data_IF_537982739912
#
_entry.id   IF_537982739912
#
_cell.length_a   1.000
_cell.length_b   1.000
_cell.length_c   1.000
_cell.angle_alpha   90.00
_cell.angle_beta   90.00
_cell.angle_gamma   90.00
#
_symmetry.space_group_name_H-M   'P 1'
#
loop_
_entity.id
_entity.type
_entity.pdbx_description
1 polymer ?
#
# COMPACT_ATOMS: atom_id res chain seq x y z
N UNK A 1 20.14 -40.20 29.25
CA UNK A 1 18.63 -40.73 29.74
C UNK A 1 18.29 -39.36 29.43
N UNK A 2 16.76 -39.52 29.04
CA UNK A 2 15.95 -38.72 28.49
C UNK A 2 16.41 -37.58 27.47
N UNK A 3 16.33 -37.44 26.13
CA UNK A 3 15.09 -37.36 25.55
C UNK A 3 14.00 -36.10 25.57
N UNK A 4 14.35 -34.99 24.89
CA UNK A 4 13.15 -34.67 24.50
C UNK A 4 13.41 -34.06 22.61
N UNK A 5 12.35 -34.14 21.92
CA UNK A 5 12.09 -34.50 20.61
C UNK A 5 11.48 -33.66 20.09
N UNK A 6 10.73 -32.69 18.94
CA UNK A 6 11.02 -31.69 17.99
C UNK A 6 9.76 -30.67 18.59
N UNK A 7 10.08 -29.37 18.13
CA UNK A 7 8.78 -28.28 17.77
C UNK A 7 7.83 -29.15 16.85
N UNK A 8 6.51 -29.45 17.22
CA UNK A 8 5.54 -29.24 16.11
C UNK A 8 5.54 -28.21 15.15
N UNK A 9 5.91 -28.06 14.12
CA UNK A 9 5.62 -27.79 12.81
C UNK A 9 4.09 -27.92 12.51
N UNK A 10 2.93 -26.72 13.00
CA UNK A 10 1.90 -26.65 12.56
C UNK A 10 1.59 -27.43 11.23
N UNK A 11 0.70 -28.80 10.73
CA UNK A 11 0.62 -29.41 9.88
C UNK A 11 -0.40 -28.34 8.91
N UNK A 12 -1.17 -27.32 9.53
CA UNK A 12 -1.77 -26.16 8.67
C UNK A 12 -1.26 -25.33 8.09
N UNK A 13 0.14 -25.16 8.01
CA UNK A 13 0.48 -24.02 7.34
C UNK A 13 1.45 -24.67 6.23
N UNK A 14 2.16 -25.93 6.32
CA UNK A 14 2.46 -26.49 5.59
C UNK A 14 2.05 -26.84 4.26
N UNK A 15 0.55 -26.92 4.54
CA UNK A 15 -0.27 -27.17 3.59
C UNK A 15 -0.90 -26.08 2.69
N UNK A 16 -0.86 -24.97 3.43
CA UNK A 16 -0.92 -23.28 2.95
C UNK A 16 0.21 -23.10 2.21
N UNK A 17 1.24 -23.61 2.22
CA UNK A 17 2.59 -22.90 1.94
C UNK A 17 3.05 -24.14 0.48
N UNK A 18 2.56 -25.55 0.21
CA UNK A 18 2.53 -26.28 -0.71
C UNK A 18 1.50 -26.27 -2.34
N UNK A 19 0.77 -24.82 -1.73
CA UNK A 19 -0.57 -25.01 -2.75
C UNK A 19 0.19 -23.16 -3.42
N UNK A 20 1.18 -22.63 -3.22
CA UNK A 20 1.74 -21.91 -4.33
C UNK A 20 3.23 -22.14 -4.72
N UNK A 21 2.67 -22.92 -5.93
CA UNK A 21 4.00 -23.57 -6.58
C UNK A 21 3.36 -24.03 -8.23
N UNK A 22 2.88 -23.52 -8.17
CA UNK A 22 2.65 -23.99 -10.02
C UNK A 22 1.37 -23.51 -10.66
N UNK A 23 1.58 -21.78 -11.03
CA UNK A 23 0.58 -21.17 -12.10
C UNK A 23 1.60 -20.18 -13.02
N UNK A 24 2.53 -20.95 -13.70
CA UNK A 24 3.05 -19.88 -14.86
C UNK A 24 3.21 -21.52 -15.98
N UNK A 25 2.36 -20.51 -17.00
CA UNK A 25 2.45 -21.53 -18.62
C UNK A 25 1.01 -22.32 -18.48
N UNK A 26 0.45 -21.67 -19.06
CA UNK A 26 -0.67 -22.68 -20.36
C UNK A 26 -1.14 -21.37 -21.00
N UNK A 27 -0.52 -20.85 -22.01
CA UNK A 27 -0.90 -20.29 -23.42
C UNK A 27 -0.37 -21.58 -24.39
N UNK A 28 -1.41 -22.13 -25.35
CA UNK A 28 -1.47 -22.54 -25.85
C UNK A 28 -2.99 -23.24 -26.28
N UNK A 29 -3.55 -23.44 -27.27
CA UNK A 29 -5.06 -24.00 -27.00
C UNK A 29 -5.29 -25.59 -27.54
N UNK A 30 -6.39 -25.81 -27.21
CA UNK A 30 -6.90 -27.36 -27.55
C UNK A 30 -8.16 -27.39 -27.32
N UNK A 31 -9.35 -27.83 -27.84
CA UNK A 31 -10.51 -27.55 -27.95
C UNK A 31 -11.20 -28.60 -27.17
N UNK A 32 -12.36 -28.43 -25.77
CA UNK A 32 -13.28 -29.45 -26.37
C UNK A 32 -14.08 -30.46 -25.30
N UNK A 33 -15.16 -30.18 -24.76
CA UNK A 33 -15.69 -31.45 -24.37
C UNK A 33 -15.76 -32.20 -23.03
N UNK A 34 -16.60 -32.73 -21.69
CA UNK A 34 -18.07 -32.58 -21.80
C UNK A 34 -18.07 -33.75 -20.57
N UNK A 35 -19.56 -33.60 -19.93
CA UNK A 35 -20.07 -34.46 -19.17
C UNK A 35 -19.21 -35.57 -17.85
N UNK A 36 -20.10 -35.61 -16.84
CA UNK A 36 -21.34 -35.51 -16.24
C UNK A 36 -20.55 -36.66 -14.40
N UNK A 37 -22.13 -36.03 -14.38
CA UNK A 37 -22.27 -37.64 -13.14
C UNK A 37 -21.45 -38.18 -12.02
N UNK A 38 -21.01 -38.49 -10.56
CA UNK A 38 -22.28 -38.86 -10.33
C UNK A 38 -21.76 -38.48 -8.29
N UNK A 39 -22.21 -37.99 -7.65
CA UNK A 39 -23.13 -38.36 -6.35
C UNK A 39 -22.64 -39.48 -5.64
N UNK A 40 -22.47 -38.92 -4.21
CA UNK A 40 -23.22 -39.48 -3.22
C UNK A 40 -23.62 -38.67 -2.01
N UNK A 41 -24.15 -38.91 -1.23
CA UNK A 41 -24.57 -38.05 -0.13
C UNK A 41 -25.34 -36.81 0.26
N UNK A 42 -26.27 -36.99 -0.38
CA UNK A 42 -27.83 -36.12 0.38
C UNK A 42 -27.55 -37.09 1.73
N UNK A 43 -27.39 -36.56 2.78
CA UNK A 43 -27.50 -36.51 4.45
C UNK A 43 -27.52 -35.02 5.06
N UNK A 44 -28.57 -35.03 6.06
CA UNK A 44 -29.03 -33.94 6.50
C UNK A 44 -27.83 -33.34 7.29
N UNK A 45 -28.23 -31.56 7.62
CA UNK A 45 -27.77 -31.03 8.56
C UNK A 45 -28.70 -31.49 9.98
N UNK A 46 -28.17 -32.13 10.36
CA UNK A 46 -28.10 -32.62 11.79
C UNK A 46 -27.49 -31.47 12.71
N UNK A 47 -28.14 -30.92 13.25
CA UNK A 47 -28.33 -30.07 14.64
C UNK A 47 -27.63 -31.28 15.18
N UNK A 48 -26.58 -30.68 15.75
CA UNK A 48 -26.28 -32.12 16.88
C UNK A 48 -26.47 -31.09 18.41
N UNK A 49 -27.49 -31.62 18.52
CA UNK A 49 -27.86 -32.01 19.78
C UNK A 49 -26.98 -33.16 20.57
N UNK A 50 -26.04 -33.24 20.57
CA UNK A 50 -24.87 -34.42 21.02
C UNK A 50 -23.82 -33.68 21.72
N UNK A 51 -24.67 -32.97 22.82
CA UNK A 51 -23.79 -32.68 23.94
C UNK A 51 -24.82 -33.24 25.27
N UNK A 52 -25.13 -34.36 25.59
CA UNK A 52 -25.45 -34.44 26.62
C UNK A 52 -26.06 -33.18 27.49
N UNK A 53 -27.13 -33.19 27.96
CA UNK A 53 -27.68 -32.41 29.18
C UNK A 53 -26.43 -32.88 30.48
N UNK A 54 -26.27 -31.64 31.39
CA UNK A 54 -25.48 -32.57 32.45
C UNK A 54 -26.20 -33.80 32.65
N UNK A 55 -25.62 -34.63 33.20
CA UNK A 55 -26.23 -35.92 33.85
C UNK A 55 -26.39 -35.56 35.07
N UNK A 56 -27.04 -34.62 35.63
CA UNK A 56 -26.74 -34.80 36.94
C UNK A 56 -26.77 -35.56 37.63
N UNK A 57 -26.06 -35.97 38.83
CA UNK A 57 -26.62 -37.15 39.55
C UNK A 57 -28.20 -37.55 39.84
N UNK A 58 -28.99 -37.59 39.32
CA UNK A 58 -30.09 -38.16 39.62
C UNK A 58 -30.13 -38.85 40.59
N UNK A 59 -30.71 -37.50 41.89
CA UNK A 59 -30.94 -38.28 43.28
C UNK A 59 -31.23 -38.98 43.81
N UNK A 60 -30.80 -39.99 44.20
CA UNK A 60 -31.18 -41.73 44.58
C UNK A 60 -33.22 -41.55 44.56
N UNK A 61 -33.55 -42.49 44.65
CA UNK A 61 -34.90 -42.27 43.98
C UNK A 61 -35.53 -42.37 45.34
N UNK A 62 -36.32 -41.04 46.49
CA UNK A 62 -36.62 -40.73 46.94
C UNK A 62 -37.50 -42.62 47.36
N UNK A 63 -36.75 -43.31 48.01
CA UNK A 63 -38.10 -44.39 48.18
C UNK A 63 -38.93 -43.92 49.22
N UNK A 64 -40.38 -44.34 47.65
CA UNK A 64 -42.09 -44.26 48.43
C UNK A 64 -41.62 -45.56 49.24
N UNK A 65 -40.94 -45.14 50.90
CA UNK A 65 -41.89 -45.30 51.49
C UNK A 65 -42.50 -44.34 52.28
N UNK A 66 -43.71 -44.22 51.70
CA UNK A 66 -44.99 -43.77 52.05
C UNK A 66 -45.12 -44.37 53.27
N UNK A 67 -45.12 -43.71 54.62
CA UNK A 67 -45.23 -44.49 55.66
C UNK A 67 -46.62 -45.23 55.50
N UNK A 68 -46.22 -46.78 55.32
CA UNK A 68 -47.61 -47.44 55.28
C UNK A 68 -48.75 -47.15 56.50
N UNK A 69 -49.34 -45.97 56.50
CA UNK A 69 -50.20 -45.73 57.35
C UNK A 69 -51.35 -47.26 57.49
N UNK A 70 -50.77 -48.43 57.84
CA UNK A 70 -51.35 -49.82 58.21
C UNK A 70 -52.71 -49.42 58.52
N UNK A 71 -53.51 -49.52 58.03
CA UNK A 71 -55.02 -49.44 58.38
C UNK A 71 -55.24 -49.55 59.64
N UNK A 72 -55.04 -48.66 60.65
CA UNK A 72 -55.22 -49.25 62.14
C UNK A 72 -57.01 -48.57 61.83
N UNK A 73 -57.81 -49.54 60.66
CA UNK A 73 -59.07 -49.60 61.32
C UNK A 73 -59.27 -49.84 62.65
N UNK A 74 -59.75 -49.40 63.70
CA UNK A 74 -59.76 -49.64 65.38
C UNK A 74 -60.83 -50.86 64.75
N UNK A 75 -61.02 -52.01 64.53
CA UNK A 75 -61.57 -52.97 64.61
C UNK A 75 -62.09 -53.20 66.14
N UNK A 76 -63.69 -51.88 66.49
CA UNK A 76 -64.07 -52.11 67.22
C UNK A 76 -64.61 -53.38 67.79
N UNK A 77 -64.37 -54.07 68.49
CA UNK A 77 -64.68 -55.27 69.06
C UNK A 77 -65.91 -55.48 69.23
N UNK A 78 -67.09 -55.39 68.86
CA UNK A 78 -68.56 -55.80 69.01
C UNK A 78 -68.96 -55.89 69.90
N UNK A 79 -69.35 -55.17 70.93
CA UNK A 79 -69.44 -55.15 72.20
C UNK A 79 -70.07 -56.58 72.39
N UNK A 80 -69.38 -57.17 73.36
CA UNK A 80 -69.83 -58.61 73.63
C UNK A 80 -71.09 -58.45 74.45
N UNK A 81 -72.56 -58.78 73.89
CA UNK A 81 -73.78 -58.59 74.77
C UNK A 81 -73.55 -59.94 75.57
N UNK A 82 -73.07 -59.49 76.63
CA UNK A 82 -73.01 -60.18 78.03
C UNK A 82 -71.64 -60.37 78.55
N UNK A 83 -70.31 -59.35 78.24
CA UNK A 83 -69.17 -60.11 78.58
C UNK A 83 -68.44 -58.52 79.93
N UNK A 84 -67.68 -59.34 80.41
CA UNK A 84 -67.64 -58.58 82.09
C UNK A 84 -66.77 -57.27 81.56
N UNK A 85 -67.77 -55.94 82.68
CA UNK A 85 -67.61 -54.83 81.90
C UNK A 85 -65.80 -54.50 82.64
N UNK A 86 -65.19 -55.03 83.22
CA UNK A 86 -63.41 -54.93 83.33
C UNK A 86 -62.89 -55.35 82.39
N UNK A 87 -63.32 -56.01 81.51
CA UNK A 87 -62.56 -56.75 80.24
C UNK A 87 -62.49 -55.70 79.04
N UNK A 88 -63.40 -55.29 79.34
CA UNK A 88 -63.85 -54.14 78.25
C UNK A 88 -62.77 -53.08 78.08
N UNK A 89 -62.58 -52.58 79.54
CA UNK A 89 -62.14 -51.36 80.41
C UNK A 89 -60.47 -51.69 79.95
N UNK A 90 -59.80 -53.07 80.47
CA UNK A 90 -58.58 -53.59 79.79
C UNK A 90 -58.40 -53.33 78.25
N UNK A 91 -58.85 -53.60 77.63
CA UNK A 91 -59.08 -53.84 76.03
C UNK A 91 -59.08 -52.08 75.38
N UNK A 92 -59.66 -51.27 75.75
CA UNK A 92 -60.09 -49.61 75.48
C UNK A 92 -58.31 -49.14 76.24
N UNK A 93 -57.93 -49.69 77.32
CA UNK A 93 -56.97 -49.24 77.68
C UNK A 93 -55.61 -49.72 76.92
N UNK A 94 -55.75 -50.65 76.48
CA UNK A 94 -54.70 -51.34 75.76
C UNK A 94 -54.38 -50.44 74.25
N UNK A 95 -55.77 -50.49 73.70
CA UNK A 95 -56.11 -49.53 72.34
C UNK A 95 -55.39 -47.69 72.97
N UNK A 96 -55.71 -47.41 73.90
CA UNK A 96 -55.08 -46.05 73.92
C UNK A 96 -53.79 -45.92 73.84
N UNK A 97 -53.22 -47.56 75.05
CA UNK A 97 -51.74 -47.43 74.74
C UNK A 97 -51.09 -47.59 73.39
N UNK A 98 -51.54 -48.33 72.57
CA UNK A 98 -51.30 -48.76 71.23
C UNK A 98 -51.43 -47.50 70.17
N UNK A 99 -52.55 -46.62 70.44
CA UNK A 99 -52.71 -45.49 69.76
C UNK A 99 -52.03 -44.21 69.99
N UNK A 100 -51.15 -44.03 71.04
CA UNK A 100 -49.74 -43.42 71.84
C UNK A 100 -48.86 -43.84 71.42
N UNK A 101 -48.70 -45.52 71.60
CA UNK A 101 -47.31 -45.40 71.32
C UNK A 101 -46.97 -45.34 68.92
N UNK A 102 -48.38 -45.33 68.46
CA UNK A 102 -48.65 -45.28 67.24
C UNK A 102 -48.14 -43.07 67.14
N UNK A 103 -48.79 -42.59 67.61
CA UNK A 103 -48.64 -40.94 67.60
C UNK A 103 -47.34 -40.52 67.95
N UNK A 104 -46.52 -41.14 68.99
CA UNK A 104 -45.32 -41.25 69.36
C UNK A 104 -44.63 -41.66 68.39
N UNK A 105 -44.76 -42.40 67.15
CA UNK A 105 -43.80 -43.12 66.29
C UNK A 105 -44.00 -42.23 65.14
N UNK A 106 -45.30 -41.72 64.38
CA UNK A 106 -45.86 -40.80 63.90
C UNK A 106 -44.75 -39.36 63.90
N UNK A 107 -44.87 -38.76 65.51
CA UNK A 107 -44.38 -37.40 65.70
C UNK A 107 -42.42 -37.79 65.40
N UNK A 108 -41.70 -38.72 65.85
CA UNK A 108 -40.64 -39.47 65.37
C UNK A 108 -40.17 -39.16 64.36
N UNK A 109 -41.36 -39.73 63.22
CA UNK A 109 -41.23 -39.87 61.75
C UNK A 109 -41.03 -38.40 61.19
N UNK A 110 -42.11 -37.64 61.99
CA UNK A 110 -42.33 -36.51 61.21
C UNK A 110 -40.95 -35.42 61.44
N UNK A 111 -40.73 -35.66 62.85
CA UNK A 111 -39.23 -34.99 63.48
C UNK A 111 -37.92 -34.97 62.56
N UNK A 112 -38.00 -36.63 61.74
CA UNK A 112 -36.94 -36.99 61.44
C UNK A 112 -36.85 -36.55 59.73
N UNK A 113 -37.96 -36.55 59.29
CA UNK A 113 -38.72 -35.83 57.73
C UNK A 113 -38.35 -34.25 58.04
N UNK A 114 -38.67 -33.77 59.25
CA UNK A 114 -38.06 -32.06 58.83
C UNK A 114 -36.90 -32.39 59.27
N UNK A 115 -36.21 -32.66 59.86
CA UNK A 115 -34.61 -32.51 59.85
C UNK A 115 -33.70 -33.03 58.27
N UNK A 116 -34.51 -33.92 58.04
CA UNK A 116 -34.15 -34.43 56.64
C UNK A 116 -34.32 -33.74 55.40
N UNK A 117 -35.64 -32.80 55.80
CA UNK A 117 -36.15 -31.73 54.60
C UNK A 117 -35.13 -30.01 54.89
N UNK A 118 -34.95 -30.03 56.44
CA UNK A 118 -33.50 -28.59 56.18
C UNK A 118 -32.12 -29.17 55.97
N UNK A 119 -31.72 -30.32 55.76
CA UNK A 119 -30.70 -30.87 55.48
C UNK A 119 -30.62 -30.90 53.88
N UNK A 120 -31.53 -30.98 53.45
CA UNK A 120 -31.96 -30.90 51.59
C UNK A 120 -32.13 -29.38 51.40
N UNK A 121 -32.49 -28.64 52.10
CA UNK A 121 -32.64 -26.99 51.88
C UNK A 121 -30.94 -26.74 51.99
N UNK A 122 -30.75 -26.91 53.10
CA UNK A 122 -28.98 -26.36 53.76
C UNK A 122 -28.51 -26.86 52.29
N UNK A 123 -28.34 -28.15 51.37
CA UNK A 123 -27.74 -28.78 50.80
C UNK A 123 -27.98 -28.26 49.21
N UNK A 124 -28.88 -27.74 49.05
CA UNK A 124 -29.89 -26.68 47.64
C UNK A 124 -28.82 -25.54 47.99
N UNK A 125 -29.17 -24.84 48.90
CA UNK A 125 -28.59 -23.94 49.35
C UNK A 125 -26.72 -23.72 48.88
N UNK A 126 -26.31 -24.79 49.10
CA UNK A 126 -24.72 -24.72 49.16
C UNK A 126 -24.57 -24.68 47.72
N UNK A 127 -25.44 -25.66 47.10
CA UNK A 127 -24.97 -26.03 45.57
C UNK A 127 -25.43 -24.81 44.53
N UNK A 128 -26.30 -23.98 45.01
CA UNK A 128 -27.00 -22.62 44.34
C UNK A 128 -25.81 -21.75 44.40
N UNK A 129 -25.41 -21.52 45.44
CA UNK A 129 -23.89 -20.97 45.76
C UNK A 129 -22.48 -21.08 45.08
N UNK A 130 -22.71 -22.67 44.79
CA UNK A 130 -21.42 -23.31 43.94
C UNK A 130 -22.00 -22.85 42.57
N UNK A 131 -22.84 -23.16 42.33
CA UNK A 131 -23.32 -22.36 40.78
C UNK A 131 -23.02 -20.97 40.42
N UNK A 132 -23.58 -20.48 41.43
CA UNK A 132 -23.49 -19.04 41.15
C UNK A 132 -21.77 -18.40 41.20
N UNK A 133 -21.26 -19.50 41.49
CA UNK A 133 -19.93 -18.57 41.67
C UNK A 133 -19.03 -19.64 40.61
N UNK A 134 -19.48 -20.97 39.85
CA UNK A 134 -18.96 -21.00 38.97
C UNK A 134 -19.32 -20.11 37.52
N UNK A 135 -21.01 -19.84 37.85
CA UNK A 135 -21.38 -19.10 36.20
C UNK A 135 -20.57 -17.71 36.52
N UNK A 136 -20.29 -16.86 37.41
CA UNK A 136 -19.15 -15.90 37.46
C UNK A 136 -17.81 -16.10 36.78
N UNK A 137 -16.99 -16.96 37.56
CA UNK A 137 -16.09 -17.80 37.42
C UNK A 137 -15.75 -18.19 35.67
N UNK A 138 -16.83 -18.84 35.11
CA UNK A 138 -16.98 -18.72 33.35
C UNK A 138 -17.44 -17.50 32.90
N UNK A 139 -18.01 -16.51 33.43
CA UNK A 139 -18.09 -15.17 32.85
C UNK A 139 -16.79 -14.70 32.84
N UNK A 140 -15.86 -14.50 33.75
CA UNK A 140 -14.45 -13.77 33.56
C UNK A 140 -13.84 -14.34 33.09
N UNK A 141 -14.04 -16.06 32.32
CA UNK A 141 -12.99 -16.21 31.67
C UNK A 141 -13.55 -16.04 30.02
N UNK A 142 -14.78 -16.23 29.86
CA UNK A 142 -15.52 -15.87 28.72
C UNK A 142 -14.76 -14.43 28.27
N UNK A 143 -15.13 -13.51 28.88
CA UNK A 143 -14.70 -11.70 29.37
C UNK A 143 -12.87 -12.04 28.38
N UNK A 144 -12.16 -13.14 28.93
CA UNK A 144 -10.84 -13.24 28.77
C UNK A 144 -10.59 -13.31 27.55
N UNK A 145 -11.27 -14.73 26.87
CA UNK A 145 -11.18 -15.55 25.88
C UNK A 145 -11.88 -14.56 25.02
N UNK A 146 -12.81 -13.73 24.99
CA UNK A 146 -12.90 -12.55 23.99
C UNK A 146 -11.82 -11.45 23.66
N UNK A 147 -11.33 -11.00 24.71
CA UNK A 147 -10.04 -10.35 24.59
C UNK A 147 -9.28 -11.25 23.66
N UNK A 148 -8.24 -11.91 24.27
CA UNK A 148 -7.41 -12.99 23.04
C UNK A 148 -7.68 -12.95 22.03
N UNK A 149 -8.81 -13.33 21.79
CA UNK A 149 -9.70 -13.19 20.20
C UNK A 149 -9.45 -12.31 19.61
N UNK A 150 -9.82 -11.05 20.07
CA UNK A 150 -9.78 -9.42 19.25
C UNK A 150 -8.32 -9.53 19.26
N UNK A 151 -7.41 -9.66 20.16
CA UNK A 151 -5.91 -10.10 19.73
C UNK A 151 -5.30 -10.35 18.55
N UNK A 152 -5.85 -11.83 18.49
CA UNK A 152 -5.62 -12.41 17.57
C UNK A 152 -6.18 -12.06 16.05
N UNK A 153 -7.43 -12.01 16.17
CA UNK A 153 -8.24 -11.40 15.10
C UNK A 153 -7.60 -10.06 14.34
N UNK A 154 -6.59 -9.18 14.85
CA UNK A 154 -5.71 -8.47 14.45
C UNK A 154 -4.39 -9.48 13.57
N UNK A 155 -5.09 -9.15 12.56
CA UNK A 155 -4.37 -9.90 11.57
C UNK A 155 -3.34 -9.07 10.73
N UNK A 156 -2.05 -8.77 11.78
CA UNK A 156 -0.50 -7.59 11.03
C UNK A 156 -0.42 -8.81 9.95
N UNK A 157 -0.24 -10.02 9.91
CA UNK A 157 0.32 -10.68 9.49
C UNK A 157 -0.10 -10.58 7.82
N UNK A 158 -1.96 -10.15 7.22
CA UNK A 158 -2.08 -10.33 6.24
C UNK A 158 -2.10 -8.77 5.70
N UNK A 159 -2.10 -7.59 6.94
CA UNK A 159 -1.75 -6.30 6.18
C UNK A 159 -0.45 -6.61 5.85
N UNK A 160 0.58 -6.55 6.54
CA UNK A 160 2.02 -6.71 5.95
C UNK A 160 2.02 -7.38 4.86
N UNK A 161 1.17 -8.52 5.02
CA UNK A 161 1.97 -9.26 3.30
C UNK A 161 0.65 -8.36 1.90
N UNK A 162 -0.40 -7.82 2.26
CA UNK A 162 -1.01 -7.61 1.26
C UNK A 162 0.14 -5.68 1.28
N UNK A 163 0.25 -4.88 2.42
CA UNK A 163 0.73 -3.64 2.26
C UNK A 163 2.25 -4.01 1.18
N UNK A 164 3.25 -5.23 1.62
CA UNK A 164 4.32 -5.42 1.03
C UNK A 164 4.59 -5.19 -0.18
N UNK A 165 2.80 -6.29 -0.53
CA UNK A 165 2.43 -6.59 -1.89
C UNK A 165 2.39 -5.58 -3.22
N UNK A 166 1.57 -4.54 -2.05
CA UNK A 166 1.49 -3.02 -3.23
C UNK A 166 2.65 -2.30 -3.52
N UNK A 167 3.24 -2.21 -2.17
CA UNK A 167 4.61 -1.42 -2.62
C UNK A 167 5.59 -2.10 -3.07
N UNK A 168 5.75 -3.03 -3.31
CA UNK A 168 6.40 -4.35 -4.12
C UNK A 168 6.07 -4.04 -5.17
N UNK A 169 4.85 -3.99 -6.10
CA UNK A 169 4.06 -3.52 -7.40
C UNK A 169 4.60 -1.94 -7.77
N UNK A 170 4.80 -1.05 -6.69
CA UNK A 170 5.01 -0.10 -7.22
C UNK A 170 6.88 0.29 -7.68
N UNK A 171 7.46 -0.53 -6.57
CA UNK A 171 8.92 -0.56 -6.75
C UNK A 171 9.17 -1.13 -7.99
N UNK A 172 8.30 -2.17 -8.39
CA UNK A 172 8.62 -2.97 -9.71
C UNK A 172 8.23 -1.56 -11.12
N UNK A 173 7.53 -1.37 -10.28
CA UNK A 173 7.35 0.01 -11.86
C UNK A 173 8.46 0.76 -11.95
N UNK A 174 8.66 1.60 -10.59
CA UNK A 174 9.44 2.78 -11.02
C UNK A 174 11.01 1.92 -10.77
N UNK A 175 11.11 0.15 -10.98
CA UNK A 175 12.29 -0.10 -11.33
C UNK A 175 12.15 -0.39 -12.89
N UNK A 176 11.16 -0.84 -12.98
CA UNK A 176 11.09 -0.85 -14.55
C UNK A 176 10.95 0.26 -15.49
N UNK A 177 10.89 1.17 -14.94
CA UNK A 177 11.11 2.42 -15.80
C UNK A 177 12.11 3.13 -15.73
N UNK A 178 13.54 2.40 -14.86
CA UNK A 178 14.97 2.88 -15.09
C UNK A 178 16.00 2.59 -16.34
N UNK A 179 15.48 1.39 -17.01
CA UNK A 179 15.99 1.31 -18.82
C UNK A 179 15.22 2.54 -19.58
N UNK A 180 14.16 3.11 -19.20
CA UNK A 180 14.01 4.10 -20.26
C UNK A 180 14.22 5.24 -19.67
N UNK A 181 15.19 5.91 -18.51
CA UNK A 181 15.29 6.60 -17.90
C UNK A 181 16.81 6.69 -18.56
N UNK A 182 17.54 5.44 -18.58
CA UNK A 182 18.77 4.90 -18.79
C UNK A 182 18.85 5.77 -20.31
N UNK A 183 18.17 5.10 -21.23
CA UNK A 183 17.97 5.70 -22.69
C UNK A 183 17.95 7.27 -23.07
N UNK A 184 16.96 7.21 -22.03
CA UNK A 184 16.88 8.57 -22.30
C UNK A 184 18.10 9.95 -21.97
N UNK A 185 18.69 9.40 -21.07
CA UNK A 185 20.26 10.22 -20.63
C UNK A 185 21.24 10.08 -21.52
N UNK A 186 21.50 8.84 -22.26
CA UNK A 186 22.12 8.55 -23.62
C UNK A 186 21.60 9.01 -24.56
N UNK A 187 20.64 9.11 -25.19
CA UNK A 187 19.98 9.96 -25.80
C UNK A 187 20.73 11.35 -25.79
N UNK A 188 20.16 12.20 -24.91
CA UNK A 188 20.30 13.43 -24.26
C UNK A 188 22.38 13.57 -24.37
N UNK A 189 23.08 13.16 -23.35
CA UNK A 189 24.28 13.00 -23.91
C UNK A 189 24.89 12.93 -25.37
N UNK A 190 24.16 12.09 -25.79
CA UNK A 190 24.19 11.89 -27.64
C UNK A 190 24.00 13.49 -28.49
N UNK A 191 22.67 14.13 -27.98
CA UNK A 191 21.74 15.40 -28.56
C UNK A 191 23.59 16.53 -28.17
N UNK A 192 23.73 16.54 -27.01
CA UNK A 192 24.97 17.50 -26.09
C UNK A 192 26.19 17.35 -26.88
N UNK A 193 26.63 16.31 -26.93
CA UNK A 193 28.06 15.93 -27.90
C UNK A 193 28.05 16.16 -29.19
N UNK A 194 26.79 16.13 -29.94
CA UNK A 194 26.46 16.41 -30.85
C UNK A 194 26.65 17.86 -31.30
N UNK A 195 25.84 19.00 -30.08
CA UNK A 195 26.03 20.47 -30.53
C UNK A 195 27.58 20.53 -30.20
N UNK A 196 28.15 20.29 -28.67
CA UNK A 196 29.28 20.48 -29.06
C UNK A 196 30.49 20.55 -29.90
N UNK A 197 30.49 19.34 -30.55
CA UNK A 197 31.06 18.89 -31.75
C UNK A 197 31.24 20.12 -32.59
N UNK A 198 30.17 21.04 -32.66
CA UNK A 198 29.61 22.15 -33.68
C UNK A 198 29.80 23.68 -33.51
N UNK A 199 30.65 23.75 -32.05
CA UNK A 199 30.81 24.74 -31.58
C UNK A 199 32.03 25.57 -32.06
N UNK A 200 33.34 24.34 -32.57
CA UNK A 200 34.21 25.45 -33.16
C UNK A 200 34.25 25.66 -34.40
N UNK A 201 33.46 24.65 -34.91
CA UNK A 201 32.32 25.55 -36.31
C UNK A 201 32.21 27.08 -36.09
N UNK A 202 31.19 27.08 -35.34
CA UNK A 202 30.64 28.60 -35.16
C UNK A 202 31.75 29.58 -34.46
N UNK A 203 32.97 29.17 -33.96
CA UNK A 203 33.92 30.11 -33.40
C UNK A 203 34.62 30.55 -34.52
N UNK A 204 35.06 29.43 -35.92
CA UNK A 204 35.52 29.39 -36.70
C UNK A 204 35.49 30.37 -37.97
N UNK A 205 33.84 30.27 -37.87
CA UNK A 205 32.41 31.24 -38.71
C UNK A 205 33.08 32.98 -37.81
N UNK A 206 32.87 33.05 -36.38
CA UNK A 206 32.79 34.30 -36.01
C UNK A 206 34.45 35.03 -36.03
N UNK A 207 35.53 33.97 -35.99
CA UNK A 207 37.00 34.42 -36.45
C UNK A 207 37.29 34.89 -37.66
N UNK A 208 36.10 34.19 -38.67
CA UNK A 208 36.42 34.52 -40.01
C UNK A 208 35.64 35.65 -40.38
N UNK A 209 34.46 36.14 -39.83
CA UNK A 209 33.46 37.63 -39.85
C UNK A 209 34.56 38.20 -38.86
N UNK A 210 35.46 38.21 -37.76
CA UNK A 210 36.39 39.46 -37.00
C UNK A 210 37.21 40.02 -38.61
N UNK A 211 38.24 38.89 -38.79
CA UNK A 211 38.85 39.40 -39.86
C UNK A 211 38.52 39.59 -40.94
N UNK A 212 37.13 39.48 -41.74
CA UNK A 212 36.72 40.45 -42.79
C UNK A 212 36.24 41.56 -42.68
N UNK A 213 35.69 41.80 -41.32
CA UNK A 213 35.25 42.78 -41.05
C UNK A 213 36.72 43.59 -40.53
N UNK A 214 38.10 43.48 -40.01
CA UNK A 214 39.28 43.91 -40.21
C UNK A 214 39.72 44.72 -41.57
N UNK A 215 39.83 43.68 -42.35
CA UNK A 215 39.88 44.24 -43.89
C UNK A 215 38.93 45.21 -44.62
N UNK A 216 38.00 44.98 -44.10
CA UNK A 216 36.68 45.99 -45.02
C UNK A 216 37.20 47.30 -44.52
N UNK A 217 37.29 47.15 -42.82
CA UNK A 217 37.56 48.50 -42.40
C UNK A 217 39.04 49.42 -42.71
N UNK A 218 39.99 48.21 -43.14
CA UNK A 218 41.46 49.16 -43.51
C UNK A 218 41.05 49.19 -45.23
N UNK A 219 39.77 48.80 -46.27
CA UNK A 219 39.65 49.19 -47.52
C UNK A 219 38.96 51.00 -47.53
N UNK A 220 38.00 50.98 -46.48
CA UNK A 220 37.45 51.46 -46.05
C UNK A 220 38.53 53.11 -45.69
N UNK A 221 39.32 52.73 -45.27
CA UNK A 221 40.19 54.02 -44.52
C UNK A 221 41.25 53.99 -45.62
N UNK A 222 41.86 53.20 -46.75
CA UNK A 222 42.38 53.28 -47.77
C UNK A 222 41.56 54.05 -48.64
N UNK A 223 40.51 54.11 -49.00
CA UNK A 223 39.81 54.76 -50.05
C UNK A 223 39.64 56.23 -49.20
N UNK A 224 39.29 56.07 -48.24
CA UNK A 224 39.12 57.31 -47.35
C UNK A 224 40.31 58.47 -47.69
N UNK A 225 41.67 57.77 -47.09
CA UNK A 225 42.89 58.56 -47.10
C UNK A 225 43.07 59.20 -48.89
N UNK A 226 42.88 58.49 -49.61
CA UNK A 226 42.50 58.28 -51.19
C UNK A 226 41.83 59.70 -51.88
N UNK A 227 40.48 59.65 -51.19
CA UNK A 227 39.73 60.77 -51.66
C UNK A 227 40.07 61.45 -50.85
N UNK A 228 40.51 62.30 -49.36
CA UNK A 228 41.01 63.23 -49.11
C UNK A 228 42.10 63.85 -49.44
N UNK A 229 42.89 62.65 -50.21
CA UNK A 229 44.11 63.49 -50.88
C UNK A 229 43.98 64.05 -52.33
N UNK A 230 42.49 63.63 -53.00
CA UNK A 230 41.86 64.45 -54.26
C UNK A 230 41.13 65.16 -53.76
N UNK A 231 40.38 65.44 -52.95
CA UNK A 231 39.77 66.60 -52.26
C UNK A 231 40.08 67.59 -51.73
N UNK A 232 39.79 68.75 -51.86
CA UNK A 232 40.41 70.21 -51.39
C UNK A 232 39.88 70.06 -50.16
N UNK A 233 39.04 69.72 -49.88
CA UNK A 233 37.59 69.48 -48.60
C UNK A 233 37.63 68.57 -47.63
N UNK A 234 37.75 68.56 -46.71
CA UNK A 234 37.11 67.55 -45.64
C UNK A 234 36.06 67.02 -45.44
N UNK A 235 34.95 66.21 -45.41
CA UNK A 235 33.94 65.79 -44.84
C UNK A 235 33.46 64.34 -45.10
N UNK A 236 32.51 63.89 -44.39
CA UNK A 236 31.60 62.19 -44.88
C UNK A 236 32.07 61.65 -46.36
N UNK A 237 32.52 60.24 -46.02
CA UNK A 237 32.50 59.86 -46.99
C UNK A 237 32.07 59.61 -48.64
N UNK A 238 30.43 59.91 -48.01
CA UNK A 238 29.64 60.09 -49.22
C UNK A 238 29.53 61.26 -49.78
N UNK A 239 29.70 62.36 -49.39
CA UNK A 239 30.35 63.56 -49.38
C UNK A 239 31.51 64.16 -50.61
N UNK A 240 32.39 63.39 -49.85
CA UNK A 240 33.62 63.38 -50.51
C UNK A 240 33.55 62.72 -51.63
N UNK A 241 33.13 61.34 -51.70
CA UNK A 241 32.89 60.71 -53.02
C UNK A 241 31.17 61.45 -54.12
N UNK A 242 30.50 61.59 -53.98
CA UNK A 242 29.60 62.92 -54.89
C UNK A 242 30.30 64.29 -55.00
N UNK A 243 31.45 64.60 -54.59
CA UNK A 243 32.28 66.18 -54.68
C UNK A 243 33.22 65.58 -55.54
N UNK A 244 33.91 64.61 -55.14
CA UNK A 244 34.80 63.99 -56.27
C UNK A 244 34.00 63.44 -57.65
N UNK A 245 33.32 62.93 -58.03
CA UNK A 245 32.27 62.54 -58.65
C UNK A 245 32.14 63.89 -59.64
N UNK A 246 31.09 64.79 -58.98
CA UNK A 246 31.23 66.31 -59.68
C UNK A 246 32.78 66.96 -60.38
N UNK A 247 33.65 66.84 -59.47
CA UNK A 247 35.04 67.45 -59.52
C UNK A 247 35.66 66.29 -61.34
N UNK A 248 35.37 65.60 -61.28
CA UNK A 248 35.77 64.16 -61.99
C UNK A 248 35.21 64.88 -63.97
N UNK A 249 33.90 65.30 -63.68
CA UNK A 249 33.15 66.01 -64.85
C UNK A 249 34.00 67.34 -65.29
N UNK A 250 34.51 68.14 -65.04
CA UNK A 250 35.22 69.18 -64.57
C UNK A 250 36.40 69.17 -65.63
N UNK A 251 36.98 68.33 -65.22
CA UNK A 251 38.81 67.30 -65.31
C UNK A 251 38.88 66.60 -66.23
N UNK A 252 38.13 66.65 -67.33
CA UNK A 252 38.05 65.32 -68.61
C UNK A 252 38.87 65.89 -69.73
N UNK A 253 39.53 67.06 -69.91
CA UNK A 253 40.55 67.07 -71.23
C UNK A 253 42.13 67.16 -70.42
N UNK A 254 42.15 67.39 -69.29
CA UNK A 254 44.23 67.88 -69.20
C UNK A 254 44.27 67.23 -67.86
N UNK A 255 44.71 66.15 -67.65
CA UNK A 255 45.85 65.73 -66.65
C UNK A 255 45.65 65.26 -65.04
N UNK A 256 44.37 64.94 -64.90
CA UNK A 256 43.78 64.70 -63.40
C UNK A 256 43.58 62.92 -63.48
N UNK A 257 43.56 62.20 -64.33
CA UNK A 257 43.70 60.96 -64.75
C UNK A 257 43.99 59.95 -63.68
N UNK A 258 45.55 60.28 -63.29
CA UNK A 258 46.10 59.55 -62.06
C UNK A 258 45.19 59.40 -60.66
N UNK A 259 44.98 60.84 -60.19
CA UNK A 259 44.12 60.49 -59.19
C UNK A 259 42.56 59.90 -58.99
N UNK A 260 42.05 59.80 -60.45
CA UNK A 260 40.82 58.81 -61.27
C UNK A 260 41.00 57.59 -60.95
N UNK A 261 42.47 57.86 -61.61
CA UNK A 261 42.61 56.34 -61.80
C UNK A 261 43.08 55.38 -60.59
N UNK A 262 43.76 55.80 -59.24
CA UNK A 262 43.72 55.56 -57.81
C UNK A 262 42.49 55.33 -57.47
N UNK A 263 41.54 56.18 -57.16
CA UNK A 263 40.12 55.62 -56.63
C UNK A 263 39.62 54.81 -57.22
N UNK A 264 39.30 54.77 -58.47
CA UNK A 264 38.75 53.84 -59.46
C UNK A 264 39.57 52.19 -59.24
N UNK A 265 40.63 52.36 -59.30
CA UNK A 265 41.79 51.03 -58.74
C UNK A 265 41.51 50.64 -57.16
N UNK A 266 40.81 51.34 -56.51
CA UNK A 266 40.55 51.27 -54.95
C UNK A 266 39.10 50.24 -54.88
N UNK A 267 38.53 51.43 -55.64
CA UNK A 267 36.57 50.72 -55.79
C UNK A 267 36.90 49.04 -56.50
N UNK A 268 37.96 49.20 -57.54
CA UNK A 268 37.75 47.72 -58.23
C UNK A 268 38.10 47.03 -57.45
N UNK A 269 39.48 47.06 -56.67
CA UNK A 269 39.44 46.19 -55.74
C UNK A 269 38.91 45.48 -54.56
N UNK A 270 37.72 46.75 -54.01
CA UNK A 270 36.47 46.13 -53.06
C UNK A 270 35.64 45.66 -54.33
N UNK A 271 35.16 45.92 -55.24
CA UNK A 271 34.52 45.33 -55.81
C UNK A 271 34.89 43.67 -56.04
N UNK A 272 36.60 43.84 -56.31
CA UNK A 272 37.39 42.30 -56.54
C UNK A 272 37.24 41.82 -55.14
N UNK A 273 37.12 41.87 -54.29
CA UNK A 273 37.00 41.26 -53.27
C UNK A 273 35.49 41.11 -52.29
N UNK A 274 34.50 41.52 -53.10
CA UNK A 274 33.19 40.93 -52.72
C UNK A 274 32.82 39.41 -52.87
N UNK A 275 33.18 39.15 -54.45
CA UNK A 275 32.68 37.46 -54.61
C UNK A 275 33.69 36.82 -53.48
N UNK A 276 34.88 36.70 -52.92
CA UNK A 276 35.44 36.05 -52.01
C UNK A 276 35.10 36.29 -50.51
N UNK A 277 34.09 37.61 -50.18
CA UNK A 277 34.04 37.88 -48.85
C UNK A 277 32.23 37.18 -48.88
N UNK A 278 31.12 36.21 -50.65
CA UNK A 278 30.22 36.37 -50.60
C UNK A 278 30.43 34.61 -50.60
N UNK A 279 31.60 34.34 -51.26
CA UNK A 279 31.79 32.64 -50.84
C UNK A 279 32.56 32.11 -49.75
N UNK A 280 33.09 33.45 -48.59
CA UNK A 280 33.75 32.96 -47.44
C UNK A 280 32.33 32.91 -46.81
N UNK A 281 31.55 33.84 -46.71
CA UNK A 281 29.99 33.97 -45.63
C UNK A 281 29.09 32.84 -46.25
N UNK A 282 29.08 32.22 -47.35
CA UNK A 282 28.54 30.91 -47.38
C UNK A 282 29.27 30.08 -46.64
N UNK A 283 30.79 29.55 -47.28
CA UNK A 283 31.27 28.43 -46.69
C UNK A 283 31.54 28.81 -44.81
N UNK A 284 31.81 29.78 -44.50
CA UNK A 284 32.09 29.91 -42.91
C UNK A 284 30.78 30.53 -42.00
N UNK A 285 29.34 30.98 -42.87
CA UNK A 285 28.49 31.23 -41.88
C UNK A 285 27.26 30.41 -42.26
N UNK A 286 26.65 30.61 -43.66
CA UNK A 286 25.65 30.00 -44.02
C UNK A 286 25.75 28.24 -43.80
N UNK A 287 26.52 27.42 -44.47
CA UNK A 287 26.62 26.21 -44.68
C UNK A 287 26.90 25.63 -42.73
N UNK A 288 27.72 26.08 -42.07
CA UNK A 288 27.74 26.22 -40.54
C UNK A 288 26.26 25.94 -39.80
N UNK A 289 25.67 27.04 -40.11
CA UNK A 289 24.34 27.31 -39.52
C UNK A 289 22.95 26.68 -40.24
N UNK A 290 23.07 26.29 -41.37
CA UNK A 290 22.26 25.19 -42.22
C UNK A 290 22.14 24.06 -41.54
N UNK A 291 23.43 23.32 -41.08
CA UNK A 291 23.49 22.40 -40.14
C UNK A 291 21.98 22.24 -39.44
N UNK A 292 22.14 23.81 -38.03
CA UNK A 292 21.07 24.05 -37.51
C UNK A 292 19.77 24.58 -37.73
N UNK A 293 19.55 24.91 -38.43
CA UNK A 293 18.69 25.73 -39.04
C UNK A 293 18.29 25.16 -39.87
N UNK A 294 18.36 23.94 -40.68
CA UNK A 294 17.62 23.11 -42.14
C UNK A 294 16.83 22.89 -41.04
N UNK A 295 15.66 22.77 -42.03
CA UNK A 295 14.23 22.22 -41.76
C UNK A 295 14.27 20.85 -41.63
N UNK A 296 14.11 19.96 -40.76
CA UNK A 296 13.88 18.85 -40.88
C UNK A 296 12.36 18.41 -40.54
N UNK A 297 11.64 17.76 -41.90
CA UNK A 297 10.21 17.88 -41.14
C UNK A 297 9.41 19.00 -40.96
N UNK A 298 9.85 20.02 -41.20
CA UNK A 298 8.97 21.47 -40.77
C UNK A 298 9.61 22.16 -39.68
N UNK A 299 10.57 21.41 -38.86
CA UNK A 299 11.01 21.65 -37.68
C UNK A 299 12.77 22.05 -37.97
N UNK A 300 13.05 22.96 -37.14
CA UNK A 300 14.64 23.44 -36.65
C UNK A 300 15.50 22.08 -36.24
N UNK A 301 16.28 21.77 -37.33
CA UNK A 301 17.34 20.40 -36.65
C UNK A 301 17.91 20.39 -35.51
N UNK A 302 18.11 21.94 -35.31
CA UNK A 302 18.60 22.10 -33.58
C UNK A 302 17.44 21.56 -32.65
N UNK A 303 16.26 22.02 -33.29
CA UNK A 303 15.03 21.42 -32.35
C UNK A 303 14.95 19.98 -32.12
N UNK A 304 14.95 19.04 -33.04
CA UNK A 304 14.70 17.56 -33.24
C UNK A 304 16.14 17.07 -32.82
N UNK A 305 16.99 17.45 -32.71
CA UNK A 305 18.76 16.71 -31.97
C UNK A 305 18.60 16.93 -31.13
N UNK A 306 18.65 18.33 -30.52
CA UNK A 306 19.00 19.05 -29.46
C UNK A 306 17.61 18.89 -28.03
N UNK A 307 16.75 19.81 -28.09
CA UNK A 307 15.93 20.47 -27.69
C UNK A 307 14.29 18.76 -27.04
N UNK A 308 14.33 18.11 -28.40
CA UNK A 308 13.34 16.62 -28.00
C UNK A 308 14.11 16.02 -27.65
N UNK A 309 15.43 15.40 -28.00
CA UNK A 309 15.66 14.57 -26.85
C UNK A 309 15.81 14.94 -25.33
N UNK A 310 16.75 16.19 -25.25
CA UNK A 310 16.22 17.33 -23.60
C UNK A 310 15.21 16.61 -23.13
N UNK A 311 14.12 17.19 -23.53
CA UNK A 311 12.98 17.44 -23.25
C UNK A 311 12.03 16.66 -23.14
N UNK A 312 12.07 15.39 -24.01
CA UNK A 312 10.87 14.41 -24.25
C UNK A 312 11.46 13.17 -23.64
N UNK A 313 12.78 12.93 -23.77
CA UNK A 313 13.34 11.59 -23.28
C UNK A 313 14.19 11.68 -21.91
N UNK A 314 15.17 12.76 -21.64
CA UNK A 314 15.84 13.24 -20.71
C UNK A 314 14.78 13.57 -19.27
N UNK A 315 14.75 15.25 -20.01
CA UNK A 315 13.10 15.50 -18.77
C UNK A 315 12.13 15.17 -18.49
N UNK A 316 11.48 14.75 -19.74
CA UNK A 316 9.87 13.90 -19.37
C UNK A 316 10.23 12.48 -18.93
N UNK A 317 11.16 11.61 -18.67
CA UNK A 317 11.03 10.50 -18.03
C UNK A 317 12.16 10.61 -16.74
N UNK A 318 13.01 11.65 -16.12
CA UNK A 318 12.77 12.04 -14.80
C UNK A 318 11.55 12.61 -14.23
N UNK A 319 10.93 12.99 -14.81
CA UNK A 319 9.84 13.91 -13.93
C UNK A 319 9.37 12.07 -13.90
N UNK A 320 8.85 11.47 -14.83
CA UNK A 320 8.20 9.96 -14.84
C UNK A 320 9.01 8.89 -13.52
N UNK A 321 9.76 9.48 -13.58
CA UNK A 321 10.49 8.01 -12.30
C UNK A 321 10.87 8.84 -11.33
N UNK A 322 10.55 10.64 -10.93
CA UNK A 322 9.91 11.14 -9.64
C UNK A 322 8.79 11.23 -9.72
N UNK A 323 7.73 11.34 -10.34
CA UNK A 323 6.42 10.62 -10.13
C UNK A 323 6.15 9.23 -9.33
N UNK A 324 6.64 8.26 -10.02
CA UNK A 324 6.99 6.85 -9.84
C UNK A 324 7.38 6.88 -8.37
N UNK A 325 8.45 7.47 -7.74
CA UNK A 325 9.19 7.12 -6.77
C UNK A 325 8.35 8.28 -5.56
N UNK A 326 7.50 9.15 -6.09
CA UNK A 326 6.26 9.66 -5.34
C UNK A 326 5.51 8.71 -4.74
N UNK A 327 4.63 8.10 -5.64
CA UNK A 327 4.01 7.11 -5.85
C UNK A 327 3.89 5.77 -5.03
N UNK A 328 5.62 5.34 -4.61
CA UNK A 328 6.07 4.41 -4.16
C UNK A 328 5.76 5.18 -2.35
N UNK A 329 6.62 6.16 -2.25
CA UNK A 329 5.99 6.35 -0.64
C UNK A 329 4.63 6.57 -0.54
N UNK A 330 3.82 7.20 -1.20
CA UNK A 330 2.59 7.33 -0.61
C UNK A 330 1.88 5.75 -0.64
N UNK A 331 1.91 5.27 -1.67
CA UNK A 331 1.43 3.24 -1.23
C UNK A 331 2.10 3.06 0.00
N UNK A 332 3.70 3.29 0.19
CA UNK A 332 4.42 2.88 1.47
C UNK A 332 3.16 3.42 3.47
N UNK A 333 2.95 4.65 3.20
CA UNK A 333 2.97 5.35 4.12
C UNK A 333 0.84 4.93 4.22
N UNK A 334 0.80 5.32 2.75
CA UNK A 334 -1.15 4.39 2.74
C UNK A 334 -1.39 2.99 3.50
N UNK A 335 -0.69 2.07 2.83
CA UNK A 335 -1.02 0.37 2.34
C UNK A 335 0.03 -0.03 3.59
N UNK A 336 1.13 0.32 3.84
CA UNK A 336 1.70 -0.26 5.14
C UNK A 336 2.17 0.51 6.31
N UNK A 337 2.82 1.26 6.45
CA UNK A 337 3.15 2.22 7.01
C UNK A 337 2.25 2.43 8.12
N UNK A 338 1.70 3.31 7.90
CA UNK A 338 0.18 3.70 8.86
C UNK A 338 -0.82 3.12 9.04
N UNK A 339 -1.72 1.87 8.71
CA UNK A 339 -1.99 0.55 8.90
C UNK A 339 -1.19 -0.40 9.98
N UNK A 340 0.01 -0.71 9.39
CA UNK A 340 0.65 -1.42 11.10
C UNK A 340 0.93 -0.49 12.00
N UNK A 341 0.99 0.73 12.37
CA UNK A 341 1.50 1.50 13.37
C UNK A 341 -0.43 1.07 13.93
N UNK A 342 -1.15 1.23 13.33
CA UNK A 342 -2.42 1.16 13.94
C UNK A 342 -2.88 0.19 14.45
N UNK A 343 -2.29 -1.33 13.77
CA UNK A 343 -2.64 -2.63 14.01
C UNK A 343 -1.62 -2.48 15.02
N UNK A 344 -0.28 -2.16 15.31
CA UNK A 344 0.48 -2.28 16.56
C UNK A 344 0.20 -1.51 17.90
N UNK A 345 -0.93 -0.20 17.79
CA UNK A 345 -1.18 0.56 18.72
C UNK A 345 -2.49 -0.27 19.15
N UNK A 346 -3.25 -0.86 18.38
CA UNK A 346 -4.32 -1.57 18.33
C UNK A 346 -4.03 -2.81 19.46
N UNK A 347 -2.44 -3.74 19.53
CA UNK A 347 -2.24 -4.62 20.00
C UNK A 347 -1.66 -4.60 21.46
N UNK A 348 -0.68 -3.25 21.55
CA UNK A 348 -0.65 -2.76 22.59
C UNK A 348 -2.16 -2.83 23.54
N UNK A 349 -3.08 -1.75 23.23
CA UNK A 349 -4.10 -1.33 24.00
C UNK A 349 -4.57 -3.00 24.40
N UNK A 350 -4.98 -3.68 23.60
CA UNK A 350 -5.41 -4.97 23.97
C UNK A 350 -4.46 -5.60 25.00
N UNK A 351 -3.30 -5.59 24.97
CA UNK A 351 -3.06 -6.62 26.11
C UNK A 351 -2.42 -5.75 26.81
N UNK A 352 -2.51 -4.60 27.63
CA UNK A 352 -3.23 -3.89 28.28
C UNK A 352 -4.63 -3.82 29.17
N UNK A 353 -5.27 -3.72 27.99
CA UNK A 353 -6.68 -4.29 28.75
C UNK A 353 -6.61 -5.63 28.93
N UNK A 354 -6.34 -6.95 28.67
CA UNK A 354 -5.86 -8.10 29.35
C UNK A 354 -5.31 -7.57 30.65
N UNK A 355 -3.90 -7.37 30.74
CA UNK A 355 -3.32 -7.90 32.00
C UNK A 355 -4.15 -6.40 33.23
N UNK A 356 -5.13 -5.46 32.73
CA UNK A 356 -6.09 -4.74 33.55
C UNK A 356 -7.01 -5.67 34.18
N UNK A 357 -7.56 -6.40 33.04
CA UNK A 357 -8.38 -7.52 33.51
C UNK A 357 -8.37 -8.98 33.71
N UNK A 358 -7.12 -9.20 34.13
CA UNK A 358 -6.48 -9.93 35.37
C UNK A 358 -6.07 -9.31 36.40
N UNK A 359 -5.74 -8.57 36.51
CA UNK A 359 -5.33 -7.74 37.84
C UNK A 359 -7.35 -7.59 38.61
N UNK A 360 -8.05 -6.94 37.55
CA UNK A 360 -9.03 -6.63 38.48
C UNK A 360 -9.78 -8.06 39.35
N UNK A 361 -10.13 -9.11 38.37
CA UNK A 361 -10.43 -10.66 38.71
C UNK A 361 -9.52 -11.51 39.27
N UNK A 362 -8.38 -11.00 39.49
CA UNK A 362 -7.42 -11.86 40.39
C UNK A 362 -7.37 -13.24 39.85
N UNK A 363 -6.77 -13.08 38.36
CA UNK A 363 -6.37 -14.33 37.45
C UNK A 363 -4.70 -14.48 37.39
#
# INVERSE_FOLDING_TARGET
MRNQQPDGVSRRNFLRFAGLTAVAAAATGGGAALLRQTGIGDLPTVINTGAGAPVYPTAPPYGTVVPIVSDIIPTIPAAVAGGDPVVALAASQAEVMQLRASNDQLMRDLAALQSAEGEARAGRDTLSLELDGARNQLGILGGLVALYQQLDDSDVGGLLESGLGAVGEKIGELVGGTPALALGLDAGQLALGAVEAHIPLLDNGRSWLDAQAAKLRGFYGDIETRLQAAVERVGDFLALLAEWFEGLRKWLPFGAGEKAANVMSALTSLLAETPGTLAGLDTNLAQPLDVWLARIDGEPALTRTLVRPLRDEVIGRARTTVDQAHAVAAVYEAQLAAPARAALDSRRGLRQQIADYRAQNQL
#
